data_IF_461979492117
#
_entry.id   IF_461979492117
#
_cell.length_a   1.000
_cell.length_b   1.000
_cell.length_c   1.000
_cell.angle_alpha   90.00
_cell.angle_beta   90.00
_cell.angle_gamma   90.00
#
_symmetry.space_group_name_H-M   'P 1'
#
loop_
_entity.id
_entity.type
_entity.pdbx_description
1 polymer ?
#
# COMPACT_ATOMS: atom_id res chain seq x y z
N UNK A 1 -24.33 69.31 25.31
CA UNK A 1 -24.40 68.86 23.46
C UNK A 1 -23.68 67.08 23.98
N UNK A 2 -22.64 67.75 23.87
CA UNK A 2 -20.58 66.80 23.70
C UNK A 2 -21.06 65.31 24.22
N UNK A 3 -21.86 65.42 25.51
CA UNK A 3 -22.05 64.44 26.95
C UNK A 3 -22.94 63.14 25.92
N UNK A 4 -24.60 63.67 25.49
CA UNK A 4 -25.15 62.62 24.60
C UNK A 4 -24.56 62.13 23.46
N UNK A 5 -23.89 62.63 22.66
CA UNK A 5 -23.92 62.36 20.88
C UNK A 5 -22.86 61.27 21.67
N UNK A 6 -21.80 61.15 22.87
CA UNK A 6 -20.79 60.56 23.41
C UNK A 6 -21.63 58.80 23.34
N UNK A 7 -22.59 59.14 24.36
CA UNK A 7 -23.41 58.16 24.74
C UNK A 7 -24.05 57.49 23.68
N UNK A 8 -24.91 57.92 22.56
CA UNK A 8 -25.24 57.17 21.43
C UNK A 8 -24.17 56.76 20.66
N UNK A 9 -23.26 57.16 20.29
CA UNK A 9 -21.66 56.37 19.77
C UNK A 9 -21.56 55.29 20.44
N UNK A 10 -21.38 55.28 21.94
CA UNK A 10 -20.64 54.44 22.65
C UNK A 10 -21.77 53.05 22.34
N UNK A 11 -23.16 53.59 22.55
CA UNK A 11 -24.54 52.09 22.01
C UNK A 11 -24.46 51.90 21.18
N UNK A 12 -24.11 52.51 20.24
CA UNK A 12 -24.16 51.76 18.62
C UNK A 12 -23.07 50.93 18.66
N UNK A 13 -21.80 51.10 19.10
CA UNK A 13 -20.55 50.46 18.84
C UNK A 13 -21.09 48.92 19.94
N UNK A 14 -21.62 49.57 20.82
CA UNK A 14 -21.89 48.05 21.77
C UNK A 14 -22.92 46.94 21.00
N UNK A 15 -23.92 47.89 20.14
CA UNK A 15 -24.92 47.05 19.72
C UNK A 15 -24.55 46.25 18.35
N UNK A 16 -23.26 47.18 17.55
CA UNK A 16 -22.46 46.36 16.58
C UNK A 16 -21.50 44.98 16.85
N UNK A 17 -20.98 45.18 17.74
CA UNK A 17 -20.53 44.33 18.44
C UNK A 17 -20.76 43.00 19.36
N UNK A 18 -22.21 43.41 20.03
CA UNK A 18 -23.34 42.31 20.55
C UNK A 18 -23.79 41.46 18.57
N UNK A 19 -23.57 42.66 17.77
CA UNK A 19 -24.49 41.54 16.95
C UNK A 19 -23.13 40.99 16.01
N UNK A 20 -22.10 41.22 15.87
CA UNK A 20 -21.39 40.45 15.48
C UNK A 20 -20.61 39.38 16.31
N UNK A 21 -21.09 39.16 17.49
CA UNK A 21 -20.68 38.48 18.38
C UNK A 21 -21.62 37.41 18.27
N UNK A 22 -23.04 37.92 18.30
CA UNK A 22 -24.47 36.59 18.24
C UNK A 22 -24.06 36.21 15.95
N UNK A 23 -23.48 36.55 15.30
CA UNK A 23 -23.15 36.12 14.06
C UNK A 23 -21.77 35.27 14.02
N UNK A 24 -20.68 35.82 14.63
CA UNK A 24 -19.84 34.27 14.82
C UNK A 24 -19.92 33.52 15.53
N UNK A 25 -21.02 33.74 17.23
CA UNK A 25 -21.49 32.42 17.27
C UNK A 25 -22.65 31.68 16.32
N UNK A 26 -23.69 32.48 16.14
CA UNK A 26 -24.43 31.04 14.97
C UNK A 26 -23.74 30.53 13.83
N UNK A 27 -22.73 31.00 13.28
CA UNK A 27 -21.43 30.20 12.26
C UNK A 27 -20.92 29.09 13.05
N UNK A 28 -20.41 29.42 14.46
CA UNK A 28 -19.31 28.46 14.75
C UNK A 28 -20.65 27.63 14.84
N UNK A 29 -21.77 27.47 15.69
CA UNK A 29 -22.19 26.31 15.95
C UNK A 29 -22.92 26.14 14.63
N UNK A 30 -23.39 26.86 13.31
CA UNK A 30 -23.70 25.93 12.61
C UNK A 30 -22.89 24.89 11.81
N UNK A 31 -20.96 25.31 12.04
CA UNK A 31 -19.85 24.69 10.95
C UNK A 31 -20.08 23.27 12.16
N UNK A 32 -20.45 23.40 13.26
CA UNK A 32 -19.74 22.41 14.39
C UNK A 32 -21.16 21.67 14.08
N UNK A 33 -22.15 22.38 14.10
CA UNK A 33 -23.80 21.27 13.92
C UNK A 33 -23.30 20.51 12.23
N UNK A 34 -22.93 21.13 11.48
CA UNK A 34 -23.01 20.51 10.18
C UNK A 34 -21.74 19.33 9.85
N UNK A 35 -20.66 19.88 10.51
CA UNK A 35 -19.33 18.75 10.87
C UNK A 35 -20.01 17.52 11.29
N UNK A 36 -20.83 17.50 12.51
CA UNK A 36 -21.19 16.45 13.10
C UNK A 36 -22.07 15.80 12.35
N UNK A 37 -23.20 16.35 11.39
CA UNK A 37 -24.10 15.62 10.83
C UNK A 37 -23.29 14.82 9.95
N UNK A 38 -22.93 15.54 9.51
CA UNK A 38 -21.66 14.86 7.85
C UNK A 38 -20.82 13.79 8.49
N UNK A 39 -20.20 13.70 9.86
CA UNK A 39 -20.12 12.57 10.16
C UNK A 39 -20.70 11.40 10.92
N UNK A 40 -21.92 11.81 11.29
CA UNK A 40 -22.93 10.52 11.84
C UNK A 40 -22.96 10.35 10.54
N UNK A 41 -23.95 10.42 9.02
CA UNK A 41 -24.12 10.08 8.36
C UNK A 41 -23.47 8.91 7.37
N UNK A 42 -21.97 10.05 7.61
CA UNK A 42 -20.70 8.54 7.33
C UNK A 42 -20.82 7.84 7.73
N UNK A 43 -21.04 7.96 9.07
CA UNK A 43 -20.66 6.40 10.21
C UNK A 43 -21.41 5.46 9.95
N UNK A 44 -23.37 6.18 9.86
CA UNK A 44 -24.25 5.19 9.17
C UNK A 44 -24.24 4.39 7.96
N UNK A 45 -23.74 5.11 6.89
CA UNK A 45 -23.35 4.90 5.60
C UNK A 45 -22.16 3.58 5.81
N UNK A 46 -21.31 3.76 6.27
CA UNK A 46 -20.15 2.69 6.68
C UNK A 46 -20.45 1.79 7.09
N UNK A 47 -21.27 1.68 8.37
CA UNK A 47 -21.82 0.23 8.90
C UNK A 47 -22.62 -0.18 8.05
N UNK A 48 -23.74 0.47 7.74
CA UNK A 48 -24.50 -0.28 6.37
C UNK A 48 -23.60 -0.90 5.51
N UNK A 49 -23.03 -0.40 4.66
CA UNK A 49 -22.12 -0.87 3.77
C UNK A 49 -20.95 -2.63 4.64
N UNK A 50 -20.53 -1.58 5.59
CA UNK A 50 -19.92 -2.59 6.57
C UNK A 50 -20.85 -4.38 6.80
N UNK A 51 -21.71 -4.38 7.11
CA UNK A 51 -22.55 -4.91 7.23
C UNK A 51 -22.90 -6.32 5.93
N UNK A 52 -23.50 -5.78 5.11
CA UNK A 52 -23.40 -5.78 3.40
C UNK A 52 -22.24 -6.53 3.25
N UNK A 53 -21.09 -6.04 3.56
CA UNK A 53 -19.41 -6.64 3.24
C UNK A 53 -19.57 -8.03 3.68
N UNK A 54 -19.19 -8.05 5.22
CA UNK A 54 -19.20 -8.86 6.24
C UNK A 54 -20.10 -10.29 5.48
N UNK A 55 -21.25 -9.94 5.01
CA UNK A 55 -21.79 -10.99 4.88
C UNK A 55 -21.98 -11.86 3.60
N UNK A 56 -21.57 -10.87 2.67
CA UNK A 56 -21.22 -11.47 1.33
C UNK A 56 -20.12 -12.20 1.19
N UNK A 57 -18.81 -11.79 2.31
CA UNK A 57 -17.58 -12.18 2.29
C UNK A 57 -17.52 -13.54 3.35
N UNK A 58 -18.52 -13.30 3.92
CA UNK A 58 -18.47 -14.58 5.13
C UNK A 58 -19.44 -16.02 4.29
N UNK A 59 -20.21 -15.49 3.08
CA UNK A 59 -20.76 -16.37 2.32
C UNK A 59 -20.10 -16.86 1.69
N UNK A 60 -19.75 -16.38 0.15
CA UNK A 60 -18.28 -16.67 -0.52
C UNK A 60 -16.66 -17.38 0.02
N UNK A 61 -16.88 -17.38 1.62
CA UNK A 61 -15.42 -18.22 2.15
C UNK A 61 -16.27 -19.57 2.42
N UNK A 62 -17.47 -19.69 3.37
CA UNK A 62 -18.36 -20.82 3.99
C UNK A 62 -19.40 -20.75 3.48
N UNK A 63 -20.19 -20.47 2.46
CA UNK A 63 -21.17 -21.31 1.83
C UNK A 63 -20.68 -21.83 0.73
N UNK A 64 -21.08 -23.31 0.98
CA UNK A 64 -20.63 -24.24 -0.67
C UNK A 64 -21.13 -23.83 -1.79
N UNK A 65 -22.39 -23.45 -1.55
CA UNK A 65 -23.23 -22.71 -2.98
C UNK A 65 -23.02 -21.35 -3.56
N UNK A 66 -22.67 -20.65 -2.64
CA UNK A 66 -21.47 -19.10 -2.87
C UNK A 66 -20.40 -19.32 -3.73
N UNK A 67 -20.60 -19.27 -4.83
CA UNK A 67 -19.61 -19.13 -5.71
C UNK A 67 -18.93 -17.73 -6.18
N UNK A 68 -17.65 -17.36 -5.91
CA UNK A 68 -16.98 -16.05 -6.63
C UNK A 68 -18.03 -14.96 -7.25
N UNK A 69 -19.08 -15.36 -8.38
CA UNK A 69 -19.72 -14.78 -9.67
C UNK A 69 -20.92 -14.18 -9.02
N UNK A 70 -21.33 -15.65 -8.11
CA UNK A 70 -22.82 -14.95 -7.19
C UNK A 70 -22.19 -13.59 -6.10
N UNK A 71 -21.53 -14.04 -5.06
CA UNK A 71 -21.22 -13.12 -4.33
C UNK A 71 -20.88 -11.71 -4.67
N UNK A 72 -20.24 -11.50 -6.23
CA UNK A 72 -19.83 -10.22 -6.52
C UNK A 72 -20.91 -9.62 -7.26
N UNK A 73 -22.29 -10.74 -8.10
CA UNK A 73 -23.42 -10.06 -7.89
C UNK A 73 -23.71 -9.51 -6.71
N UNK A 74 -24.35 -10.08 -6.10
CA UNK A 74 -24.77 -9.45 -4.52
C UNK A 74 -24.03 -8.20 -4.67
N UNK A 75 -22.70 -8.58 -4.74
CA UNK A 75 -21.59 -6.89 -3.61
C UNK A 75 -22.40 -5.69 -4.57
N UNK A 76 -22.59 -6.16 -5.82
CA UNK A 76 -22.39 -5.13 -7.27
C UNK A 76 -23.74 -4.64 -6.59
N UNK A 77 -24.89 -5.15 -6.63
CA UNK A 77 -26.42 -5.14 -6.47
C UNK A 77 -26.47 -4.46 -5.21
N UNK A 78 -26.53 -4.67 -4.14
CA UNK A 78 -26.39 -4.33 -2.77
C UNK A 78 -25.62 -2.80 -2.55
N UNK A 79 -24.55 -2.70 -3.61
CA UNK A 79 -23.68 -1.50 -3.11
C UNK A 79 -23.65 -0.45 -3.90
N UNK A 80 -24.11 -0.68 -5.66
CA UNK A 80 -24.02 -0.14 -6.44
C UNK A 80 -22.72 0.45 -6.70
N UNK A 81 -21.64 0.10 -6.67
CA UNK A 81 -20.02 0.41 -6.24
C UNK A 81 -19.69 1.81 -6.11
N UNK A 82 -21.02 1.70 -5.13
CA UNK A 82 -20.60 3.41 -3.71
C UNK A 82 -19.04 3.33 -3.38
N UNK A 83 -18.44 3.92 -3.70
CA UNK A 83 -17.32 4.27 -2.87
C UNK A 83 -16.66 4.16 -1.92
N UNK A 84 -17.73 4.35 -0.86
CA UNK A 84 -17.75 3.95 0.10
C UNK A 84 -17.22 2.42 0.45
N UNK A 85 -18.15 1.55 0.37
CA UNK A 85 -18.38 0.13 0.01
C UNK A 85 -17.57 -0.27 -0.89
N UNK A 86 -17.00 0.25 -1.87
CA UNK A 86 -15.42 -0.12 -3.19
C UNK A 86 -14.20 -0.27 -1.61
N UNK A 87 -14.38 0.52 -0.59
CA UNK A 87 -13.50 1.33 0.18
C UNK A 87 -13.07 0.45 1.32
N UNK A 88 -14.25 -0.12 1.68
CA UNK A 88 -14.38 -0.97 2.67
C UNK A 88 -14.36 -2.51 2.27
N UNK A 89 -14.55 -2.96 1.48
CA UNK A 89 -14.93 -4.36 0.77
C UNK A 89 -13.38 -4.84 0.28
N UNK A 90 -12.87 -3.85 -0.25
CA UNK A 90 -11.42 -4.18 -0.72
C UNK A 90 -10.18 -3.99 0.73
N UNK A 91 -10.31 -3.39 1.91
CA UNK A 91 -10.03 -3.42 3.09
C UNK A 91 -10.68 -5.05 3.42
N UNK A 92 -11.49 -5.17 4.27
CA UNK A 92 -11.95 -6.01 4.47
C UNK A 92 -11.57 -7.86 4.06
N UNK A 93 -11.39 -7.56 2.12
CA UNK A 93 -11.27 -8.32 1.25
C UNK A 93 -9.91 -8.94 1.73
N UNK A 94 -8.63 -7.43 1.65
CA UNK A 94 -7.28 -7.50 2.15
C UNK A 94 -6.84 -8.46 3.60
N UNK A 95 -7.56 -7.93 3.98
CA UNK A 95 -7.20 -8.99 5.95
C UNK A 95 -7.77 -10.08 5.55
N UNK A 96 -8.44 -10.56 4.66
CA UNK A 96 -8.99 -12.14 4.25
C UNK A 96 -7.75 -12.92 3.93
N UNK A 97 -7.28 -12.39 2.75
CA UNK A 97 -6.81 -12.67 2.00
C UNK A 97 -4.87 -13.12 2.57
N UNK A 98 -4.79 -11.87 3.73
CA UNK A 98 -3.76 -11.91 4.15
C UNK A 98 -3.89 -13.44 5.32
N UNK A 99 -4.69 -13.76 5.70
CA UNK A 99 -5.00 -14.77 6.47
C UNK A 99 -5.32 -15.88 6.19
N UNK A 100 -6.06 -16.29 4.96
CA UNK A 100 -6.48 -17.04 4.10
C UNK A 100 -5.33 -17.88 3.00
N UNK A 101 -5.24 -19.04 2.78
CA UNK A 101 -4.45 -19.85 1.96
C UNK A 101 -5.17 -20.92 0.99
N UNK A 102 -4.35 -21.31 0.22
CA UNK A 102 -4.81 -22.02 -0.81
C UNK A 102 -6.19 -21.79 -1.17
N UNK A 103 -7.32 -22.67 -1.65
CA UNK A 103 -8.53 -22.42 -2.37
C UNK A 103 -9.47 -21.10 -1.81
N UNK A 104 -9.30 -20.41 -0.53
CA UNK A 104 -10.09 -19.69 0.05
C UNK A 104 -9.39 -18.79 -0.59
N UNK A 105 -8.23 -18.46 -0.53
CA UNK A 105 -7.16 -17.25 -1.35
C UNK A 105 -8.10 -16.75 -2.85
N UNK A 106 -7.83 -17.89 -3.59
CA UNK A 106 -8.39 -18.23 -4.94
C UNK A 106 -9.72 -17.88 -4.91
N UNK A 107 -10.50 -18.37 -3.87
CA UNK A 107 -11.68 -17.82 -4.17
C UNK A 107 -12.21 -15.94 -4.09
N UNK A 108 -11.27 -15.41 -2.91
CA UNK A 108 -10.99 -14.31 -2.94
C UNK A 108 -10.73 -13.29 -4.41
N UNK A 109 -9.37 -13.50 -4.76
CA UNK A 109 -9.23 -13.47 -5.96
C UNK A 109 -9.95 -13.17 -7.06
N UNK A 110 -10.78 -14.21 -7.32
CA UNK A 110 -11.68 -14.12 -7.96
C UNK A 110 -12.45 -13.11 -8.09
N UNK A 111 -13.23 -13.24 -6.95
CA UNK A 111 -14.20 -11.89 -6.46
C UNK A 111 -13.96 -10.67 -6.45
N UNK A 112 -12.50 -10.26 -5.78
CA UNK A 112 -11.70 -9.12 -6.24
C UNK A 112 -11.69 -8.44 -8.02
N UNK A 113 -11.74 -9.51 -9.05
CA UNK A 113 -11.73 -9.22 -10.32
C UNK A 113 -13.49 -9.26 -10.55
N UNK A 114 -14.21 -10.22 -10.18
CA UNK A 114 -16.15 -9.89 -10.49
C UNK A 114 -16.79 -8.74 -9.77
N UNK A 115 -16.34 -8.86 -8.39
CA UNK A 115 -16.66 -7.46 -7.72
C UNK A 115 -17.17 -6.15 -8.20
N UNK A 116 -15.67 -5.90 -9.68
CA UNK A 116 -15.09 -4.52 -9.67
C UNK A 116 -14.27 -4.31 -8.71
N UNK A 117 -13.76 -4.89 -7.50
CA UNK A 117 -12.72 -4.01 -6.89
C UNK A 117 -11.66 -4.05 -7.42
N UNK A 118 -10.99 -4.67 -8.55
CA UNK A 118 -10.02 -4.78 -9.33
C UNK A 118 -9.84 -3.41 -10.29
N UNK A 119 -10.70 -2.97 -10.92
CA UNK A 119 -11.07 -1.39 -11.33
C UNK A 119 -10.93 -0.09 -10.51
N UNK A 120 -11.39 -0.44 -9.10
CA UNK A 120 -11.29 0.64 -8.01
C UNK A 120 -10.05 0.47 -7.87
N UNK A 121 -9.09 -0.36 -7.73
CA UNK A 121 -7.78 -0.05 -7.41
C UNK A 121 -7.15 -0.06 -8.76
N UNK A 122 -6.99 -0.15 -9.78
CA UNK A 122 -6.54 0.21 -11.38
C UNK A 122 -6.92 2.01 -11.19
N UNK A 123 -8.03 2.34 -10.48
CA UNK A 123 -7.89 3.67 -11.02
C UNK A 123 -7.63 4.80 -10.29
N UNK A 124 -7.11 3.99 -8.76
CA UNK A 124 -5.87 4.73 -8.24
C UNK A 124 -4.32 4.77 -8.77
N UNK A 125 -4.20 4.18 -10.19
CA UNK A 125 -3.13 4.42 -10.56
C UNK A 125 -2.94 5.54 -11.31
N UNK A 126 -3.83 5.86 -11.74
CA UNK A 126 -3.80 7.57 -12.48
C UNK A 126 -4.52 8.48 -12.12
N UNK A 127 -4.18 8.16 -10.67
CA UNK A 127 -4.51 9.44 -9.49
C UNK A 127 -3.39 10.71 -9.13
N UNK A 128 -3.21 11.80 -9.47
CA UNK A 128 -1.88 12.91 -9.56
C UNK A 128 -1.24 12.44 -7.78
N UNK A 129 -1.95 12.43 -6.52
CA UNK A 129 -2.06 11.87 -5.02
C UNK A 129 -1.01 10.55 -5.50
N UNK A 130 -0.01 10.73 -5.20
CA UNK A 130 1.35 9.46 -5.08
C UNK A 130 0.93 9.06 -4.10
N UNK A 131 0.32 9.32 -3.13
CA UNK A 131 -0.10 7.88 -1.81
C UNK A 131 -1.32 7.18 -2.29
N UNK A 132 -2.28 7.28 -3.37
CA UNK A 132 -3.03 7.00 -3.94
C UNK A 132 -2.25 5.97 -4.87
N UNK A 133 -1.59 6.34 -5.75
CA UNK A 133 -1.00 5.41 -6.51
C UNK A 133 -0.11 4.09 -6.24
N UNK A 134 0.67 4.57 -4.89
CA UNK A 134 1.22 3.54 -3.66
C UNK A 134 0.07 2.49 -3.67
N UNK A 135 -1.02 3.17 -2.96
CA UNK A 135 -2.37 2.29 -2.62
C UNK A 135 -2.74 0.98 -3.83
N UNK A 136 -3.14 1.71 -4.68
CA UNK A 136 -3.38 1.22 -6.32
C UNK A 136 -2.51 0.12 -6.51
N UNK A 137 -0.99 -0.03 -6.36
CA UNK A 137 -0.09 -0.64 -6.54
C UNK A 137 0.09 -1.67 -5.65
N UNK A 138 -0.21 -1.71 -4.44
CA UNK A 138 -0.52 -2.63 -3.09
C UNK A 138 -1.62 -3.55 -3.50
N UNK A 139 -2.23 -2.92 -4.01
CA UNK A 139 -4.20 -3.56 -4.33
C UNK A 139 -4.29 -4.66 -5.14
N UNK A 140 -3.15 -4.20 -6.26
CA UNK A 140 -3.35 -4.99 -7.00
C UNK A 140 -2.21 -5.60 -7.17
N UNK A 141 -1.10 -6.01 -6.66
CA UNK A 141 -0.22 -7.13 -6.20
C UNK A 141 -0.36 -7.93 -5.11
N UNK A 142 -1.11 -7.45 -4.26
CA UNK A 142 -1.61 -8.30 -2.96
C UNK A 142 -2.49 -9.01 -3.54
N UNK A 143 -3.61 -8.65 -4.05
CA UNK A 143 -4.39 -9.45 -4.60
C UNK A 143 -3.45 -10.46 -6.12
N UNK A 144 -2.90 -10.36 -6.22
CA UNK A 144 -2.32 -11.22 -7.51
C UNK A 144 -2.73 -10.94 -8.79
N UNK A 145 -3.26 -9.68 -9.34
CA UNK A 145 -3.86 -9.47 -10.35
C UNK A 145 -2.91 -9.12 -11.44
N UNK A 146 -2.58 -10.20 -12.12
CA UNK A 146 -1.53 -9.98 -13.13
C UNK A 146 -2.02 -8.99 -14.33
N UNK A 147 -3.14 -8.81 -15.02
CA UNK A 147 -3.60 -7.78 -15.82
C UNK A 147 -2.67 -6.36 -15.25
N UNK A 148 -2.41 -5.93 -14.33
CA UNK A 148 -1.82 -4.84 -13.56
C UNK A 148 -0.48 -4.99 -14.09
N UNK A 149 0.41 -5.89 -14.54
CA UNK A 149 1.64 -5.93 -14.47
C UNK A 149 2.15 -4.76 -15.00
N UNK A 150 1.63 -4.47 -16.80
CA UNK A 150 1.79 -3.73 -17.61
C UNK A 150 2.00 -1.96 -16.91
N UNK A 151 0.49 -2.01 -16.19
CA UNK A 151 0.35 -0.87 -15.51
C UNK A 151 1.30 -0.03 -14.29
N UNK A 152 1.40 -1.42 -13.47
CA UNK A 152 2.31 -0.99 -12.57
C UNK A 152 3.91 -0.96 -13.09
N UNK A 153 4.55 -1.54 -13.71
CA UNK A 153 6.04 -1.29 -14.84
C UNK A 153 5.90 0.29 -15.13
N UNK A 154 4.69 0.42 -15.80
CA UNK A 154 4.97 2.41 -16.03
C UNK A 154 5.07 3.01 -14.77
N UNK A 155 5.06 2.84 -13.72
CA UNK A 155 4.92 3.32 -12.70
C UNK A 155 6.70 3.18 -11.72
N UNK A 156 7.56 2.60 -12.03
CA UNK A 156 8.74 2.54 -12.28
C UNK A 156 9.75 3.94 -12.63
N UNK A 157 8.76 4.56 -13.75
CA UNK A 157 8.86 5.72 -14.26
C UNK A 157 8.28 7.10 -13.51
N UNK A 158 7.94 7.00 -12.84
CA UNK A 158 7.13 7.87 -12.01
C UNK A 158 8.16 8.81 -11.35
N UNK A 159 7.96 10.26 -10.79
CA UNK A 159 8.83 11.05 -10.66
C UNK A 159 9.17 11.07 -8.85
N UNK A 160 8.48 9.69 -8.36
CA UNK A 160 8.54 10.06 -6.54
C UNK A 160 9.11 8.22 -6.48
N UNK A 161 10.23 8.06 -5.94
CA UNK A 161 11.06 7.22 -5.39
C UNK A 161 10.29 6.06 -4.74
N UNK A 162 9.30 6.89 -4.13
CA UNK A 162 8.52 5.85 -3.19
C UNK A 162 7.69 4.95 -3.80
N UNK A 163 7.03 5.92 -5.17
CA UNK A 163 6.48 5.09 -5.99
C UNK A 163 7.30 4.25 -6.91
N UNK A 164 7.81 4.33 -7.37
CA UNK A 164 9.33 3.44 -7.84
C UNK A 164 9.99 2.41 -7.11
N UNK A 165 9.97 2.59 -5.97
CA UNK A 165 10.14 1.35 -5.29
C UNK A 165 8.57 0.58 -5.09
N UNK A 166 8.00 0.64 -4.44
CA UNK A 166 6.75 0.10 -4.24
C UNK A 166 6.13 -0.72 -5.66
N UNK A 167 6.61 -0.17 -7.13
CA UNK A 167 6.07 -0.52 -8.38
C UNK A 167 6.77 -1.99 -8.29
N UNK A 168 8.20 -1.94 -8.22
CA UNK A 168 9.19 -2.88 -8.18
C UNK A 168 8.74 -3.89 -7.28
N UNK A 169 8.63 -3.93 -5.74
CA UNK A 169 8.09 -4.93 -4.77
C UNK A 169 6.66 -5.61 -5.31
N UNK A 170 5.90 -4.73 -6.37
CA UNK A 170 4.76 -4.96 -6.49
C UNK A 170 5.20 -6.24 -7.87
N UNK A 171 6.02 -5.69 -8.55
CA UNK A 171 6.30 -6.59 -10.15
C UNK A 171 6.82 -7.80 -9.35
N UNK A 172 7.45 -7.64 -8.68
CA UNK A 172 8.35 -9.34 -8.08
C UNK A 172 7.20 -9.81 -7.47
N UNK A 173 6.19 -9.11 -6.62
CA UNK A 173 5.30 -10.17 -5.90
C UNK A 173 4.05 -10.63 -7.28
N UNK A 174 4.48 -10.41 -8.38
CA UNK A 174 3.54 -10.78 -9.28
C UNK A 174 3.96 -11.57 -10.06
N UNK A 175 5.44 -11.99 -10.29
CA UNK A 175 6.24 -12.71 -11.41
C UNK A 175 7.12 -13.04 -10.68
N UNK A 176 7.49 -12.95 -9.70
CA UNK A 176 8.74 -13.82 -8.99
C UNK A 176 10.03 -12.99 -8.85
N UNK A 177 11.19 -14.20 -8.81
CA UNK A 177 12.40 -13.48 -8.60
C UNK A 177 13.00 -13.01 -9.70
N UNK A 178 12.70 -13.65 -11.34
CA UNK A 178 12.69 -13.00 -12.32
C UNK A 178 13.04 -11.77 -12.33
N UNK A 179 12.21 -10.94 -11.83
CA UNK A 179 12.37 -9.28 -11.98
C UNK A 179 13.75 -8.90 -10.78
N UNK A 180 13.86 -9.86 -10.57
CA UNK A 180 15.38 -9.03 -9.58
C UNK A 180 16.67 -8.64 -10.57
N UNK A 181 16.44 -9.46 -11.65
CA UNK A 181 17.29 -9.64 -12.79
C UNK A 181 17.90 -8.20 -13.13
N UNK A 182 16.44 -7.85 -13.32
CA UNK A 182 16.32 -6.06 -13.83
C UNK A 182 17.16 -5.31 -12.91
N UNK A 183 17.32 -5.56 -11.95
CA UNK A 183 17.89 -3.95 -11.31
C UNK A 183 19.68 -4.05 -11.68
N UNK A 184 20.27 -5.30 -11.73
CA UNK A 184 21.20 -4.96 -11.98
C UNK A 184 22.05 -3.15 -12.26
N UNK A 185 21.67 -2.69 -13.48
CA UNK A 185 21.78 -1.56 -14.20
C UNK A 185 20.80 -0.49 -13.80
N UNK A 186 20.06 -0.73 -12.40
CA UNK A 186 18.82 0.08 -12.19
C UNK A 186 19.39 0.94 -11.41
N UNK A 187 18.55 2.36 -11.71
CA UNK A 187 18.95 3.70 -10.57
C UNK A 187 18.09 3.02 -9.21
N UNK A 188 16.94 2.61 -9.24
CA UNK A 188 15.88 2.42 -8.37
C UNK A 188 16.59 2.22 -6.32
N UNK A 189 16.43 3.26 -5.95
CA UNK A 189 16.11 3.56 -4.64
C UNK A 189 15.87 2.23 -3.64
N UNK A 190 15.88 1.03 -3.25
CA UNK A 190 15.64 0.19 -2.55
C UNK A 190 16.10 0.33 -0.60
N UNK A 191 15.56 0.79 0.12
CA UNK A 191 15.39 1.21 1.47
C UNK A 191 15.20 0.12 2.25
N UNK A 192 15.96 -0.06 3.24
CA UNK A 192 15.56 -1.29 4.41
C UNK A 192 14.39 -1.56 4.55
N UNK A 193 13.03 -0.95 4.11
CA UNK A 193 12.04 -1.33 4.47
C UNK A 193 11.34 -2.25 2.85
N UNK A 194 11.92 -1.57 1.87
CA UNK A 194 11.65 -2.66 0.27
C UNK A 194 12.47 -3.67 0.21
N UNK A 195 13.56 -3.69 1.27
CA UNK A 195 13.85 -4.71 0.72
C UNK A 195 13.31 -5.56 1.67
N UNK A 196 13.15 -5.68 3.00
CA UNK A 196 12.15 -6.27 3.91
C UNK A 196 11.56 -6.60 3.50
N UNK A 197 10.81 -5.97 2.39
CA UNK A 197 9.06 -6.54 1.89
C UNK A 197 9.48 -7.40 0.94
N UNK A 198 9.96 -7.03 0.16
CA UNK A 198 10.60 -8.28 -0.74
C UNK A 198 10.65 -9.28 -0.38
N UNK A 199 11.76 -9.50 0.78
CA UNK A 199 12.03 -10.50 1.63
C UNK A 199 10.96 -11.55 2.17
N UNK A 200 9.98 -10.73 2.59
CA UNK A 200 9.03 -11.22 3.08
C UNK A 200 8.32 -11.36 2.29
N UNK A 201 7.62 -11.32 0.67
CA UNK A 201 6.67 -11.45 0.32
C UNK A 201 7.24 -13.19 -0.38
N UNK A 202 8.63 -13.16 -0.99
CA UNK A 202 9.48 -14.07 -1.54
C UNK A 202 9.49 -15.67 -0.29
N UNK A 203 9.73 -14.96 1.52
CA UNK A 203 9.36 -16.65 2.21
C UNK A 203 7.45 -16.69 1.97
N UNK A 204 6.58 -15.38 2.01
CA UNK A 204 5.56 -15.91 2.36
C UNK A 204 4.53 -16.76 0.71
N UNK A 205 5.14 -16.57 -0.28
CA UNK A 205 5.03 -17.11 -1.62
C UNK A 205 5.79 -18.83 -1.89
N UNK A 206 6.69 -18.87 -1.35
CA UNK A 206 7.77 -19.74 -1.36
C UNK A 206 8.20 -19.66 -2.42
N UNK A 207 8.60 -18.68 -2.92
CA UNK A 207 9.17 -18.23 -4.40
C UNK A 207 10.74 -19.02 -4.39
N UNK A 208 10.85 -19.61 -5.76
CA UNK A 208 12.52 -20.17 -6.04
C UNK A 208 13.22 -19.07 -5.92
N UNK A 209 14.88 -19.72 -5.55
CA UNK A 209 15.71 -18.51 -5.18
C UNK A 209 15.93 -17.50 -6.70
N UNK A 210 16.18 -16.34 -6.95
CA UNK A 210 16.87 -16.07 -8.48
C UNK A 210 17.99 -16.51 -8.75
N UNK A 211 18.20 -17.12 -10.28
CA UNK A 211 19.06 -17.61 -10.74
C UNK A 211 20.45 -17.22 -10.56
N UNK A 212 20.72 -15.96 -10.37
CA UNK A 212 21.83 -15.04 -10.55
C UNK A 212 22.48 -14.12 -9.78
N UNK A 213 21.95 -14.44 -8.10
CA UNK A 213 21.90 -13.01 -7.58
C UNK A 213 22.80 -12.03 -7.43
N UNK A 214 23.86 -12.83 -7.43
CA UNK A 214 25.66 -12.39 -7.34
C UNK A 214 25.95 -11.48 -8.02
N UNK A 215 25.42 -11.21 -9.35
CA UNK A 215 25.63 -10.46 -10.41
C UNK A 215 24.93 -9.34 -9.60
N UNK A 216 24.00 -9.00 -9.11
CA UNK A 216 23.61 -7.96 -8.59
C UNK A 216 24.64 -7.12 -7.31
N UNK A 217 25.49 -7.92 -6.93
CA UNK A 217 26.38 -7.51 -6.36
C UNK A 217 27.63 -5.89 -6.91
N UNK A 218 27.50 -6.56 -8.13
CA UNK A 218 28.24 -5.97 -9.36
C UNK A 218 27.49 -4.44 -9.67
N UNK A 219 26.70 -3.98 -9.08
CA UNK A 219 25.71 -2.80 -9.46
C UNK A 219 26.02 -1.56 -8.97
N UNK A 220 26.39 -0.59 -9.94
CA UNK A 220 26.37 0.49 -8.97
C UNK A 220 25.50 0.98 -7.97
N UNK A 221 24.33 0.58 -7.40
CA UNK A 221 23.73 1.22 -6.68
C UNK A 221 23.88 0.27 -5.15
N UNK A 222 24.39 0.97 -4.41
CA UNK A 222 24.89 0.31 -2.90
C UNK A 222 23.25 -0.65 -2.14
N UNK A 223 22.32 -0.52 -2.75
CA UNK A 223 21.20 -0.55 -1.97
C UNK A 223 21.05 -1.97 -3.07
N UNK A 224 21.36 -1.75 -3.98
CA UNK A 224 20.61 -3.42 -4.79
C UNK A 224 22.05 -4.63 -4.62
N UNK A 225 23.32 -3.74 -4.36
CA UNK A 225 24.37 -4.61 -3.39
C UNK A 225 23.94 -5.30 -2.47
N UNK A 226 23.31 -4.57 -1.46
CA UNK A 226 22.94 -4.87 -0.02
C UNK A 226 21.70 -5.54 -0.41
N UNK A 227 20.55 -5.71 -1.19
CA UNK A 227 19.39 -6.56 -1.40
C UNK A 227 20.09 -8.02 -1.95
N UNK A 228 21.31 -8.06 -2.82
CA UNK A 228 21.66 -8.99 -3.64
C UNK A 228 22.43 -10.28 -1.90
N UNK A 229 23.07 -9.34 -1.49
CA UNK A 229 23.75 -10.14 -0.26
C UNK A 229 22.64 -11.29 0.45
N UNK A 230 21.46 -10.11 1.26
CA UNK A 230 20.41 -10.26 2.01
C UNK A 230 19.95 -11.68 1.27
N UNK A 231 19.67 -11.81 -0.05
CA UNK A 231 19.01 -12.90 -0.99
C UNK A 231 19.87 -14.22 -0.90
N UNK A 232 21.01 -13.62 -1.11
CA UNK A 232 22.42 -15.32 -0.92
C UNK A 232 21.80 -15.26 0.63
N UNK A 233 21.85 -14.64 1.74
CA UNK A 233 21.93 -15.09 2.99
C UNK A 233 20.60 -16.31 3.19
N UNK A 234 19.47 -15.39 2.85
CA UNK A 234 17.91 -15.99 2.76
C UNK A 234 17.62 -17.11 1.91
N UNK A 235 18.07 -17.63 0.55
CA UNK A 235 18.14 -18.73 0.07
C UNK A 235 19.34 -19.41 0.23
N UNK A 236 20.45 -19.17 1.58
CA UNK A 236 21.59 -20.29 1.68
C UNK A 236 22.05 -20.57 0.64
N UNK A 237 22.41 -19.52 -0.49
CA UNK A 237 23.26 -19.51 -1.69
C UNK A 237 24.69 -19.50 -1.26
N UNK A 238 25.11 -20.22 -0.29
CA UNK A 238 26.41 -19.96 0.57
C UNK A 238 27.57 -20.50 -0.66
N UNK A 239 27.36 -21.29 -1.76
CA UNK A 239 28.22 -20.96 -2.47
C UNK A 239 28.67 -19.66 -3.36
N UNK A 240 27.71 -18.54 -3.22
CA UNK A 240 28.44 -17.21 -4.15
C UNK A 240 29.41 -16.33 -2.66
N UNK A 241 29.27 -16.79 -1.43
CA UNK A 241 29.69 -15.72 -0.36
C UNK A 241 30.83 -15.37 -0.85
N UNK A 242 31.73 -15.66 -1.49
CA UNK A 242 33.13 -15.15 -1.70
C UNK A 242 32.75 -14.21 -2.66
N UNK A 243 31.49 -14.17 -3.61
CA UNK A 243 30.54 -12.46 -4.04
C UNK A 243 30.89 -10.96 -3.28
N UNK A 244 30.19 -12.05 -1.74
CA UNK A 244 30.00 -10.76 -0.47
C UNK A 244 31.47 -10.43 -0.48
N UNK A 245 32.08 -11.34 0.05
CA UNK A 245 33.75 -10.68 0.28
C UNK A 245 34.61 -9.91 -0.60
N UNK A 246 34.15 -10.53 -2.31
CA UNK A 246 34.97 -9.34 -3.35
C UNK A 246 33.81 -7.87 -2.77
N UNK A 247 33.03 -8.04 -2.73
CA UNK A 247 31.84 -6.59 -2.72
C UNK A 247 32.50 -5.49 -1.39
N UNK A 248 32.66 -6.60 0.01
CA UNK A 248 32.85 -5.53 0.52
C UNK A 248 34.57 -5.17 0.59
N UNK A 249 35.82 -5.54 0.05
CA UNK A 249 36.72 -5.24 -0.51
C UNK A 249 36.32 -4.25 -1.45
N UNK A 250 35.99 -4.46 -2.76
CA UNK A 250 35.98 -3.03 -3.72
C UNK A 250 34.85 -1.86 -3.37
N UNK A 251 34.24 -2.05 -2.37
CA UNK A 251 33.36 -0.87 -2.35
C UNK A 251 34.16 0.32 -1.19
N UNK A 252 33.96 1.54 -1.98
CA UNK A 252 33.99 2.58 -1.72
C UNK A 252 33.26 3.12 -0.03
N UNK A 253 32.11 2.86 0.20
CA UNK A 253 31.48 2.88 1.05
C UNK A 253 31.35 2.43 2.37
N UNK A 254 31.48 3.00 3.39
CA UNK A 254 31.95 2.17 4.28
C UNK A 254 30.27 1.86 5.16
N UNK A 255 29.55 2.41 5.01
CA UNK A 255 27.90 2.06 5.46
C UNK A 255 27.87 0.89 4.91
N UNK A 256 27.38 0.54 3.49
CA UNK A 256 27.58 -0.81 3.01
C UNK A 256 28.58 -1.64 3.44
N UNK A 257 29.89 -1.36 3.64
CA UNK A 257 30.86 -2.46 4.19
C UNK A 257 30.39 -3.15 5.44
N UNK A 258 30.17 -2.30 6.05
CA UNK A 258 29.67 -3.10 7.35
C UNK A 258 28.47 -3.46 7.79
N UNK A 259 27.46 -2.83 6.50
CA UNK A 259 25.71 -3.75 6.33
C UNK A 259 26.08 -5.22 5.93
N UNK A 260 27.00 -5.16 4.94
CA UNK A 260 27.61 -6.87 4.05
C UNK A 260 28.29 -7.32 5.13
N UNK A 261 29.50 -6.97 5.79
CA UNK A 261 30.13 -7.34 6.85
C UNK A 261 29.03 -8.60 7.94
N UNK A 262 28.16 -7.74 8.23
CA UNK A 262 26.85 -8.16 9.27
C UNK A 262 26.07 -9.45 8.54
N UNK A 263 25.95 -8.92 7.26
CA UNK A 263 25.35 -10.43 6.35
C UNK A 263 26.21 -11.61 6.10
N UNK A 264 27.38 -11.61 6.14
CA UNK A 264 28.69 -12.46 6.10
C UNK A 264 28.80 -13.00 7.10
N UNK A 265 28.63 -12.54 8.80
CA UNK A 265 28.90 -12.97 9.59
C UNK A 265 27.49 -13.72 9.97
N UNK A 266 26.54 -13.66 9.51
CA UNK A 266 25.34 -14.20 9.79
C UNK A 266 25.05 -15.51 8.88
N UNK A 267 25.98 -15.47 7.63
CA UNK A 267 26.32 -16.42 6.64
C UNK A 267 27.21 -17.93 7.65
N UNK A 268 27.77 -17.36 8.09
CA UNK A 268 29.37 -17.96 8.81
C UNK A 268 28.74 -19.02 9.93
N UNK A 269 27.71 -18.37 10.61
CA UNK A 269 27.34 -18.50 11.43
C UNK A 269 26.69 -20.16 11.45
N UNK A 270 25.56 -19.58 9.75
CA UNK A 270 25.01 -20.43 9.86
C UNK A 270 25.08 -21.94 8.80
N UNK A 271 26.36 -21.96 8.62
CA UNK A 271 26.70 -22.78 7.60
C UNK A 271 27.17 -24.33 8.46
N UNK A 272 26.78 -25.08 8.51
CA UNK A 272 27.27 -26.23 9.34
C UNK A 272 28.44 -26.97 9.61
#
# INVERSE_FOLDING_TARGET
MNQFQHYDFQLQLILALLATFILMFALFFFLTYYSRYRRIKKSRTKIYYQEIIDKVLFDLLFDEHTDPSTAAAIFKTKTQNHRIASKLGLKSLMVLHRNYSGQLRLKLESFYVQSGLSQYSFNKLNSRDWSKVVEGIRDLSTMNHQPAYKAISDQLRHPKLVVRSEAFIALVVLRGTEELQKLRNSDLYLDDWAQSNILYNLKRTAMKPPTHPQHLLESPNETIRLLAARLIEYYQMFQHTGAIENAIVTTGNNTLRNKLQIVLNRIKNEQP
#
